data_IF_085290851037
#
_entry.id   IF_085290851037
#
_cell.length_a   1.000
_cell.length_b   1.000
_cell.length_c   1.000
_cell.angle_alpha   90.00
_cell.angle_beta   90.00
_cell.angle_gamma   90.00
#
_symmetry.space_group_name_H-M   'P 1'
#
loop_
_entity.id
_entity.type
_entity.pdbx_description
1 polymer ?
#
# COMPACT_ATOMS: atom_id res chain seq x y z
N UNK A 1 -9.48 -30.76 28.32
CA UNK A 1 -9.76 -31.57 27.51
C UNK A 1 -11.41 -31.20 26.46
N UNK A 2 -11.23 -30.60 25.63
CA UNK A 2 -10.10 -30.42 23.93
C UNK A 2 -10.18 -29.16 23.89
N UNK A 3 -8.98 -28.81 23.58
CA UNK A 3 -9.02 -27.28 22.89
C UNK A 3 -8.65 -26.85 21.37
N UNK A 4 -9.67 -26.42 20.60
CA UNK A 4 -9.55 -25.59 19.36
C UNK A 4 -10.31 -24.80 19.14
N UNK A 5 -9.88 -23.23 19.15
CA UNK A 5 -9.83 -22.50 18.80
C UNK A 5 -8.91 -21.43 18.53
N UNK A 6 -9.04 -21.07 17.27
CA UNK A 6 -8.67 -19.55 16.43
C UNK A 6 -7.20 -19.29 16.49
N UNK A 7 -6.15 -19.75 15.93
CA UNK A 7 -5.05 -19.16 15.95
C UNK A 7 -5.31 -18.12 14.82
N UNK A 8 -5.91 -16.63 14.62
CA UNK A 8 -5.94 -15.79 13.75
C UNK A 8 -5.51 -14.50 13.96
N UNK A 9 -4.84 -13.93 13.26
CA UNK A 9 -3.77 -12.45 12.71
C UNK A 9 -3.16 -12.21 14.43
N UNK A 10 -2.19 -12.16 14.50
CA UNK A 10 -0.29 -11.17 14.17
C UNK A 10 0.33 -11.86 13.85
N UNK A 11 0.84 -12.01 12.27
CA UNK A 11 1.51 -12.09 11.93
C UNK A 11 1.71 -11.67 10.38
N UNK A 12 1.32 -10.55 10.38
CA UNK A 12 1.26 -9.18 9.30
C UNK A 12 2.03 -7.92 9.65
N UNK A 13 3.47 -8.27 10.15
CA UNK A 13 4.52 -6.96 9.75
C UNK A 13 5.47 -7.62 9.20
N UNK A 14 5.71 -8.49 8.27
CA UNK A 14 7.32 -8.59 7.43
C UNK A 14 6.89 -9.60 6.48
N UNK A 15 5.94 -8.65 5.65
CA UNK A 15 5.79 -9.28 3.91
C UNK A 15 4.46 -8.66 3.34
N UNK A 16 4.78 -7.69 2.50
CA UNK A 16 4.03 -6.89 2.11
C UNK A 16 4.86 -6.30 0.27
N UNK A 17 5.16 -7.62 0.48
CA UNK A 17 5.61 -7.55 -1.38
C UNK A 17 4.76 -8.55 -2.23
N UNK A 18 3.35 -8.01 -2.09
CA UNK A 18 2.48 -8.59 -3.00
C UNK A 18 1.73 -7.00 -3.22
N UNK A 19 1.34 -6.98 -4.40
CA UNK A 19 0.04 -6.35 -5.43
C UNK A 19 -0.11 -5.02 -5.21
N UNK A 20 0.73 -4.30 -5.69
CA UNK A 20 0.21 -3.20 -6.57
C UNK A 20 -0.01 -3.72 -7.51
N UNK A 21 -1.53 -3.55 -7.89
CA UNK A 21 -2.22 -3.73 -9.32
C UNK A 21 -2.06 -1.69 -9.97
N UNK A 22 -0.55 -1.49 -10.57
CA UNK A 22 -0.73 -1.12 -11.76
C UNK A 22 -1.64 0.27 -11.96
N UNK A 23 -0.97 1.38 -12.09
CA UNK A 23 -0.90 2.23 -13.14
C UNK A 23 -1.12 1.72 -14.94
N UNK A 24 -1.94 1.68 -15.14
CA UNK A 24 -2.32 1.27 -16.54
C UNK A 24 -1.47 0.51 -16.87
N UNK A 25 -1.18 -1.17 -16.70
CA UNK A 25 -1.17 -2.12 -17.58
C UNK A 25 -2.24 -2.25 -18.38
N UNK A 26 -2.07 -0.95 -19.57
CA UNK A 26 -2.48 -2.04 -20.88
C UNK A 26 -1.50 -2.74 -20.64
N UNK A 27 -1.96 -3.90 -20.42
CA UNK A 27 -1.72 -5.15 -20.70
C UNK A 27 -1.94 -4.93 -22.39
N UNK A 28 -1.14 -4.45 -23.24
CA UNK A 28 -1.58 -4.35 -24.57
C UNK A 28 -1.57 -5.36 -25.24
N UNK A 29 -2.56 -6.11 -25.28
CA UNK A 29 -2.91 -7.82 -25.50
C UNK A 29 -2.22 -7.90 -26.77
N UNK A 30 -0.82 -8.79 -27.00
CA UNK A 30 -0.40 -9.20 -27.79
C UNK A 30 -1.29 -10.04 -28.38
N UNK A 31 -1.87 -9.14 -29.43
CA UNK A 31 -2.91 -9.94 -30.20
C UNK A 31 -2.87 -11.36 -30.55
N UNK A 32 -4.00 -11.91 -29.81
CA UNK A 32 -4.10 -13.32 -29.99
C UNK A 32 -4.43 -14.21 -31.43
N UNK A 33 -3.92 -13.78 -32.23
CA UNK A 33 -3.95 -14.88 -33.40
C UNK A 33 -3.57 -16.34 -33.09
N UNK A 34 -4.36 -16.96 -32.77
CA UNK A 34 -4.03 -18.31 -33.19
C UNK A 34 -3.79 -18.78 -34.58
N UNK A 35 -2.18 -19.17 -34.26
CA UNK A 35 -1.75 -20.00 -35.16
C UNK A 35 -1.97 -20.74 -35.99
N UNK A 36 -2.15 -21.27 -37.36
CA UNK A 36 -2.58 -21.72 -38.20
C UNK A 36 -1.77 -23.04 -38.13
N UNK A 37 -1.52 -24.31 -37.63
CA UNK A 37 -0.94 -25.43 -37.86
C UNK A 37 0.48 -25.38 -38.82
N UNK A 38 1.09 -25.27 -39.38
CA UNK A 38 2.16 -25.10 -40.48
C UNK A 38 2.41 -23.98 -41.21
N UNK A 39 2.07 -22.62 -40.56
CA UNK A 39 2.72 -21.33 -40.32
C UNK A 39 3.56 -20.30 -40.11
N UNK A 40 4.34 -21.28 -38.30
CA UNK A 40 5.20 -21.05 -37.84
C UNK A 40 6.77 -20.35 -38.05
N UNK A 41 7.10 -20.83 -39.68
CA UNK A 41 8.27 -20.13 -40.33
C UNK A 41 7.84 -18.50 -40.88
N UNK A 42 6.67 -18.52 -41.49
CA UNK A 42 6.57 -17.26 -42.29
C UNK A 42 6.82 -15.92 -41.21
N UNK A 43 6.80 -15.83 -40.40
CA UNK A 43 6.80 -14.43 -39.37
C UNK A 43 8.47 -14.62 -39.35
N UNK A 44 9.60 -15.66 -39.26
CA UNK A 44 11.24 -15.72 -39.12
C UNK A 44 11.68 -15.53 -40.67
N UNK A 45 10.77 -15.81 -41.36
CA UNK A 45 11.04 -16.08 -42.78
C UNK A 45 11.24 -14.72 -43.11
N UNK A 46 10.24 -13.69 -43.05
CA UNK A 46 10.02 -12.28 -43.21
C UNK A 46 10.90 -11.23 -42.32
N UNK A 47 11.00 -11.83 -41.42
CA UNK A 47 12.18 -11.56 -40.31
C UNK A 47 13.61 -11.24 -41.05
N UNK A 48 14.08 -12.52 -41.40
CA UNK A 48 15.46 -12.52 -41.94
C UNK A 48 15.73 -11.82 -43.15
N UNK A 49 14.60 -11.90 -44.38
CA UNK A 49 14.38 -11.28 -45.58
C UNK A 49 14.42 -9.84 -45.74
N UNK A 50 13.76 -8.84 -44.42
CA UNK A 50 13.79 -7.93 -44.40
C UNK A 50 15.70 -7.03 -43.60
N UNK A 51 16.02 -8.13 -42.92
CA UNK A 51 16.98 -7.90 -41.59
C UNK A 51 18.48 -8.19 -43.25
N UNK A 52 18.38 -8.43 -43.97
CA UNK A 52 19.29 -8.47 -45.09
C UNK A 52 19.45 -7.09 -45.42
N UNK A 53 18.46 -6.10 -45.57
CA UNK A 53 18.30 -5.00 -46.56
C UNK A 53 18.53 -3.58 -45.35
N UNK A 54 17.64 -3.98 -44.33
CA UNK A 54 18.17 -3.16 -42.99
C UNK A 54 17.52 -3.92 -42.08
N UNK A 55 17.49 -2.32 -40.80
CA UNK A 55 15.65 -2.58 -39.90
C UNK A 55 14.95 -3.34 -39.88
N UNK A 56 14.21 -4.23 -39.70
CA UNK A 56 13.01 -4.62 -39.89
C UNK A 56 12.08 -4.02 -39.48
N UNK A 57 10.55 -3.64 -40.01
CA UNK A 57 9.71 -3.07 -39.44
C UNK A 57 9.01 -3.14 -37.92
N UNK A 58 8.90 -2.64 -37.15
CA UNK A 58 8.44 -3.11 -36.01
C UNK A 58 7.14 -4.16 -35.82
N UNK A 59 6.62 -4.51 -36.65
CA UNK A 59 5.26 -5.24 -36.83
C UNK A 59 6.08 -6.55 -37.20
N UNK A 60 7.12 -7.09 -37.84
CA UNK A 60 7.60 -8.02 -38.69
C UNK A 60 8.68 -8.13 -37.26
N UNK A 61 9.70 -7.61 -36.64
CA UNK A 61 9.65 -8.19 -35.46
C UNK A 61 8.98 -8.56 -34.56
N UNK A 62 8.40 -7.58 -34.07
CA UNK A 62 6.82 -8.47 -32.87
C UNK A 62 6.10 -9.88 -33.66
N UNK A 63 6.21 -10.02 -34.47
CA UNK A 63 5.36 -11.21 -35.39
C UNK A 63 6.52 -12.33 -35.04
N UNK A 64 8.03 -12.18 -35.13
CA UNK A 64 9.19 -13.17 -36.20
C UNK A 64 9.02 -13.83 -33.96
N UNK A 65 9.41 -12.52 -33.33
CA UNK A 65 9.89 -12.94 -31.70
C UNK A 65 8.47 -13.95 -31.41
N UNK A 66 7.30 -13.69 -31.25
CA UNK A 66 6.30 -14.61 -31.00
C UNK A 66 6.71 -15.81 -31.79
N UNK A 67 7.00 -16.15 -33.03
CA UNK A 67 7.03 -17.11 -33.92
C UNK A 67 7.71 -17.84 -32.96
N UNK A 68 9.35 -17.35 -32.69
CA UNK A 68 10.36 -17.64 -31.92
C UNK A 68 9.91 -18.60 -30.55
N UNK A 69 9.32 -18.13 -29.82
CA UNK A 69 8.47 -17.75 -28.15
C UNK A 69 7.62 -19.39 -28.49
N UNK A 70 6.62 -19.14 -29.73
CA UNK A 70 6.06 -20.64 -29.67
C UNK A 70 6.29 -21.71 -30.62
N UNK A 71 7.90 -21.54 -30.94
CA UNK A 71 8.28 -22.92 -31.55
C UNK A 71 9.11 -23.31 -30.90
N UNK A 72 10.09 -22.31 -30.00
CA UNK A 72 11.29 -23.09 -29.42
C UNK A 72 11.00 -22.76 -27.67
N UNK A 73 10.91 -21.54 -27.31
CA UNK A 73 11.17 -21.41 -25.87
C UNK A 73 10.80 -19.57 -25.63
N UNK A 74 10.60 -19.60 -24.46
CA UNK A 74 11.03 -17.92 -24.01
C UNK A 74 12.30 -17.64 -24.03
N UNK A 75 13.11 -18.20 -23.80
CA UNK A 75 14.95 -18.23 -23.83
C UNK A 75 15.19 -18.01 -25.09
N UNK A 76 14.40 -18.58 -26.06
CA UNK A 76 14.80 -18.52 -27.52
C UNK A 76 14.15 -16.85 -28.02
N UNK A 77 12.93 -16.48 -27.46
CA UNK A 77 12.47 -15.22 -27.85
C UNK A 77 13.43 -14.09 -27.23
N UNK A 78 13.61 -14.58 -25.63
CA UNK A 78 14.39 -13.02 -25.38
C UNK A 78 16.35 -13.32 -26.63
N UNK A 79 16.83 -14.17 -26.58
CA UNK A 79 17.50 -14.40 -27.71
C UNK A 79 18.05 -13.49 -29.28
N UNK A 80 16.62 -14.10 -29.41
CA UNK A 80 16.10 -13.33 -30.54
C UNK A 80 16.18 -11.63 -30.69
N UNK A 81 15.04 -11.25 -29.04
CA UNK A 81 15.00 -9.62 -29.15
C UNK A 81 16.48 -8.88 -28.71
N UNK A 82 17.16 -9.12 -27.62
CA UNK A 82 18.73 -9.24 -27.72
C UNK A 82 19.32 -9.08 -28.86
N UNK A 83 19.41 -9.92 -29.87
CA UNK A 83 20.36 -10.14 -30.93
C UNK A 83 19.59 -9.20 -31.96
N UNK A 84 18.42 -8.61 -32.18
CA UNK A 84 18.01 -7.55 -32.92
C UNK A 84 18.15 -6.17 -32.36
N UNK A 85 18.21 -6.40 -31.08
CA UNK A 85 18.92 -4.88 -30.35
C UNK A 85 20.00 -4.77 -30.89
N UNK A 86 21.14 -5.79 -30.30
CA UNK A 86 22.73 -5.71 -30.78
C UNK A 86 22.91 -5.30 -32.44
N UNK A 87 21.89 -6.06 -33.42
CA UNK A 87 22.34 -6.05 -34.77
C UNK A 87 21.82 -4.57 -35.68
N UNK A 88 20.73 -4.10 -34.65
CA UNK A 88 20.14 -2.43 -35.07
C UNK A 88 19.89 -1.86 -34.03
N UNK A 89 21.18 -0.96 -33.75
CA UNK A 89 21.12 -0.76 -32.54
C UNK A 89 20.44 0.83 -32.62
N UNK A 90 20.47 1.58 -33.90
CA UNK A 90 19.39 2.63 -33.89
C UNK A 90 18.23 2.08 -34.28
N UNK A 91 17.57 1.47 -34.24
CA UNK A 91 16.09 0.83 -34.44
C UNK A 91 15.22 1.93 -32.96
N UNK A 92 14.19 2.64 -33.31
CA UNK A 92 14.08 3.54 -32.31
C UNK A 92 13.10 2.84 -31.57
N UNK A 93 12.63 1.54 -32.01
CA UNK A 93 11.81 0.81 -31.27
C UNK A 93 12.33 -0.34 -30.12
N UNK A 94 13.88 0.04 -30.25
CA UNK A 94 14.32 -1.08 -29.32
C UNK A 94 14.28 -0.77 -27.34
N UNK A 95 13.66 0.06 -27.46
CA UNK A 95 13.06 0.73 -26.05
C UNK A 95 12.18 -0.09 -25.31
N UNK A 96 11.25 -0.10 -26.50
CA UNK A 96 9.49 -1.51 -26.19
C UNK A 96 10.40 -2.80 -26.46
N UNK A 97 11.46 -3.25 -26.78
CA UNK A 97 12.27 -4.70 -27.01
C UNK A 97 12.47 -5.15 -25.88
N UNK A 98 13.52 -4.43 -25.34
CA UNK A 98 14.12 -4.38 -24.09
C UNK A 98 12.87 -4.79 -22.97
N UNK A 99 12.11 -4.08 -22.90
CA UNK A 99 11.02 -3.95 -22.02
C UNK A 99 9.76 -4.98 -22.41
N UNK A 100 10.04 -5.58 -23.28
CA UNK A 100 9.26 -7.07 -23.41
C UNK A 100 10.25 -8.18 -23.01
N UNK A 101 11.50 -7.94 -23.15
CA UNK A 101 13.08 -8.56 -22.34
C UNK A 101 12.51 -8.91 -21.12
N UNK A 102 12.42 -7.50 -20.80
CA UNK A 102 12.46 -7.29 -18.86
C UNK A 102 11.32 -8.18 -18.62
N UNK A 103 9.89 -7.76 -18.91
CA UNK A 103 8.65 -9.03 -18.82
C UNK A 103 8.55 -10.22 -18.42
N UNK A 104 9.59 -11.08 -19.86
CA UNK A 104 9.90 -12.51 -19.74
C UNK A 104 10.49 -13.00 -19.11
N UNK A 105 11.91 -11.76 -18.33
CA UNK A 105 12.46 -12.27 -16.58
C UNK A 105 11.54 -11.98 -15.88
N UNK A 106 10.99 -10.85 -15.26
CA UNK A 106 10.52 -10.62 -14.50
C UNK A 106 9.31 -12.00 -14.35
N UNK A 107 8.26 -12.97 -15.19
CA UNK A 107 7.60 -13.87 -15.58
C UNK A 107 8.34 -15.30 -15.12
N UNK A 108 9.83 -15.19 -15.16
CA UNK A 108 10.68 -16.43 -14.66
C UNK A 108 11.10 -15.77 -13.46
N UNK A 109 11.01 -15.20 -12.42
CA UNK A 109 11.25 -14.56 -11.59
C UNK A 109 12.81 -13.98 -10.96
N UNK A 110 13.04 -13.54 -12.55
CA UNK A 110 14.05 -12.87 -12.49
C UNK A 110 14.17 -10.96 -12.13
N UNK A 111 13.86 -10.85 -11.16
CA UNK A 111 13.59 -8.76 -11.13
C UNK A 111 14.92 -8.16 -11.32
N UNK A 112 15.40 -8.66 -10.85
CA UNK A 112 17.02 -8.07 -11.27
C UNK A 112 17.25 -7.74 -12.85
N UNK A 113 17.75 -8.68 -13.69
CA UNK A 113 17.16 -8.65 -14.73
C UNK A 113 16.56 -7.67 -15.34
N UNK A 114 15.16 -8.00 -15.03
CA UNK A 114 13.71 -7.29 -15.55
C UNK A 114 13.93 -6.19 -15.13
N UNK A 115 14.84 -5.23 -13.91
CA UNK A 115 14.76 -4.01 -13.54
C UNK A 115 16.14 -3.46 -14.37
N UNK A 116 16.93 -4.16 -14.68
CA UNK A 116 18.25 -3.88 -15.30
C UNK A 116 17.79 -3.59 -16.91
N UNK A 117 16.61 -4.57 -17.79
CA UNK A 117 15.86 -4.23 -19.03
C UNK A 117 15.36 -2.78 -19.35
N UNK A 118 14.57 -2.70 -17.84
CA UNK A 118 13.92 -1.66 -17.81
C UNK A 118 14.74 -0.54 -18.12
N UNK A 119 15.36 -0.20 -17.00
CA UNK A 119 16.30 0.81 -16.87
C UNK A 119 16.99 0.81 -17.89
N UNK A 120 17.69 -0.06 -18.86
CA UNK A 120 18.45 0.52 -20.11
C UNK A 120 17.07 1.03 -20.95
N UNK A 121 15.75 0.32 -21.38
CA UNK A 121 14.74 0.71 -22.06
C UNK A 121 14.18 2.18 -21.99
N UNK A 122 14.47 2.64 -20.59
CA UNK A 122 14.22 3.66 -20.50
C UNK A 122 15.09 5.07 -20.29
N UNK A 123 16.28 4.50 -20.25
CA UNK A 123 17.58 5.36 -19.98
C UNK A 123 18.69 5.96 -21.38
N UNK A 124 18.47 4.42 -22.54
CA UNK A 124 19.44 4.73 -23.58
C UNK A 124 18.77 4.44 -25.39
N UNK A 125 17.58 4.86 -24.94
CA UNK A 125 16.41 4.36 -26.32
C UNK A 125 15.94 5.83 -25.88
N UNK A 126 15.14 6.29 -27.61
CA UNK A 126 14.28 7.46 -27.48
C UNK A 126 12.81 6.53 -27.19
N UNK A 127 12.31 7.76 -26.89
CA UNK A 127 10.46 7.48 -26.03
C UNK A 127 9.88 7.98 -27.50
N UNK A 128 9.32 6.45 -28.16
CA UNK A 128 8.85 6.39 -29.08
C UNK A 128 6.93 5.87 -28.52
N UNK A 129 5.99 6.05 -29.34
CA UNK A 129 4.87 5.68 -29.08
C UNK A 129 4.42 4.22 -29.51
N UNK A 130 4.23 3.16 -28.59
CA UNK A 130 3.91 1.95 -29.03
C UNK A 130 2.35 1.96 -29.34
N UNK A 131 1.62 1.61 -30.51
CA UNK A 131 0.04 1.66 -29.56
C UNK A 131 -0.44 2.55 -28.99
N UNK A 132 0.02 3.46 -29.16
CA UNK A 132 -0.58 5.13 -28.31
C UNK A 132 0.61 5.67 -27.47
N UNK A 133 0.90 4.87 -26.44
CA UNK A 133 1.33 4.86 -25.53
C UNK A 133 3.27 4.65 -25.20
N UNK A 134 3.68 6.25 -24.99
CA UNK A 134 5.16 6.31 -24.81
C UNK A 134 5.95 4.93 -24.31
N UNK A 135 6.68 4.62 -25.00
CA UNK A 135 7.96 3.62 -23.88
C UNK A 135 8.40 3.58 -23.19
N UNK A 136 8.95 4.95 -22.78
CA UNK A 136 9.45 5.00 -21.30
C UNK A 136 8.26 5.04 -20.19
N UNK A 137 7.05 5.54 -20.24
CA UNK A 137 5.63 5.56 -19.72
C UNK A 137 5.70 3.89 -19.60
N UNK A 138 5.95 3.00 -20.53
CA UNK A 138 5.70 1.64 -20.38
C UNK A 138 6.80 0.89 -19.85
N UNK A 139 8.00 1.79 -19.82
CA UNK A 139 9.49 0.92 -18.89
C UNK A 139 9.31 1.56 -17.44
N UNK A 140 8.64 2.73 -17.03
CA UNK A 140 8.82 3.50 -15.75
C UNK A 140 7.78 2.74 -14.98
N UNK A 141 6.70 2.41 -15.98
CA UNK A 141 5.21 2.12 -14.94
C UNK A 141 5.87 0.26 -14.67
N UNK A 142 6.56 -0.63 -15.49
CA UNK A 142 7.25 -1.60 -14.96
C UNK A 142 7.75 -2.17 -13.98
N UNK A 143 9.06 -0.52 -14.45
CA UNK A 143 9.90 -0.50 -13.00
C UNK A 143 9.39 -0.31 -11.79
N UNK A 144 8.29 0.41 -11.33
CA UNK A 144 7.56 0.56 -10.55
C UNK A 144 7.39 -0.68 -9.56
N UNK A 145 7.16 -1.91 -10.51
CA UNK A 145 6.82 -3.27 -10.22
C UNK A 145 7.72 -4.07 -9.65
N UNK A 146 8.87 -3.58 -9.53
CA UNK A 146 10.03 -4.65 -9.68
C UNK A 146 11.29 -3.76 -8.79
N UNK A 147 11.16 -2.63 -8.61
CA UNK A 147 11.68 -1.62 -7.87
C UNK A 147 11.40 -1.64 -6.05
N UNK A 148 12.45 -2.45 -5.68
CA UNK A 148 12.57 -2.36 -4.17
C UNK A 148 12.92 -1.26 -3.05
N UNK A 149 13.93 -0.97 -3.86
CA UNK A 149 15.29 0.45 -3.26
C UNK A 149 13.82 1.79 -2.81
N UNK A 150 13.56 2.01 -2.05
CA UNK A 150 12.25 3.16 -1.96
C UNK A 150 13.03 4.60 -1.81
N UNK A 151 14.28 4.82 -2.18
CA UNK A 151 14.95 6.28 -2.84
C UNK A 151 14.75 5.98 -4.37
N UNK A 152 15.08 4.89 -5.11
CA UNK A 152 14.96 4.63 -6.72
C UNK A 152 12.91 5.03 -6.94
N UNK A 153 12.60 4.38 -6.04
CA UNK A 153 10.71 4.19 -6.11
C UNK A 153 10.87 5.68 -6.02
N UNK A 154 11.34 6.70 -5.42
CA UNK A 154 10.77 8.18 -5.25
C UNK A 154 11.45 8.87 -6.59
N UNK A 155 12.14 8.24 -7.50
CA UNK A 155 13.14 9.03 -7.93
C UNK A 155 12.17 8.74 -9.60
N UNK A 156 11.84 7.25 -9.49
CA UNK A 156 10.73 6.90 -10.84
C UNK A 156 9.58 7.45 -10.65
N UNK A 157 9.05 7.98 -9.46
CA UNK A 157 7.34 8.69 -9.54
C UNK A 157 7.87 9.91 -9.54
N UNK A 158 8.75 10.84 -9.17
CA UNK A 158 8.84 11.91 -9.72
C UNK A 158 9.11 12.09 -11.17
N UNK A 159 9.65 11.11 -11.29
CA UNK A 159 9.91 11.47 -13.18
C UNK A 159 8.91 10.96 -13.80
N UNK A 160 7.85 10.20 -13.44
CA UNK A 160 6.58 9.82 -14.09
C UNK A 160 5.35 10.92 -13.86
N UNK A 161 5.63 11.57 -12.44
CA UNK A 161 4.69 12.80 -12.64
C UNK A 161 5.16 13.90 -12.84
N UNK A 162 6.51 14.08 -13.08
CA UNK A 162 6.89 15.40 -14.22
C UNK A 162 6.57 15.35 -15.64
N UNK A 163 7.11 14.06 -16.70
CA UNK A 163 7.12 13.94 -17.74
C UNK A 163 5.70 13.22 -18.37
N UNK A 164 4.64 13.09 -17.80
CA UNK A 164 3.47 11.87 -17.88
C UNK A 164 2.44 12.79 -16.96
N UNK A 165 2.32 13.68 -16.41
CA UNK A 165 1.32 14.49 -15.29
C UNK A 165 -0.06 14.45 -15.93
N UNK A 166 -0.36 14.78 -17.11
CA UNK A 166 -1.17 14.48 -17.89
C UNK A 166 -2.31 13.57 -17.73
N UNK A 167 -1.21 12.27 -18.24
CA UNK A 167 -1.97 10.96 -18.47
C UNK A 167 -2.35 9.89 -16.92
N UNK A 168 -1.76 10.43 -15.99
CA UNK A 168 -1.55 9.60 -15.04
C UNK A 168 -2.47 10.01 -14.08
N UNK A 169 -3.01 9.19 -12.99
CA UNK A 169 -3.95 9.72 -11.89
C UNK A 169 -2.87 10.46 -10.57
N UNK A 170 -2.83 11.89 -10.40
CA UNK A 170 -2.16 12.34 -9.52
C UNK A 170 -2.33 11.82 -8.30
N UNK A 171 -3.20 11.74 -7.74
CA UNK A 171 -3.58 11.05 -6.47
C UNK A 171 -3.02 9.70 -5.98
N UNK A 172 -2.79 9.17 -7.16
CA UNK A 172 -2.58 7.76 -7.22
C UNK A 172 -0.59 7.75 -6.90
N UNK A 173 -0.17 8.57 -7.45
CA UNK A 173 1.11 8.95 -7.28
C UNK A 173 1.90 9.29 -6.04
N UNK A 174 0.53 10.56 -5.75
CA UNK A 174 0.94 10.57 -4.31
C UNK A 174 0.67 9.91 -3.49
N UNK A 175 -0.08 9.19 -3.34
CA UNK A 175 -0.37 7.96 -2.45
C UNK A 175 0.95 7.00 -2.78
N UNK A 176 1.56 6.72 -3.34
CA UNK A 176 2.63 5.73 -3.66
C UNK A 176 4.53 6.43 -3.38
N UNK A 177 4.20 7.85 -4.00
CA UNK A 177 5.75 8.82 -3.06
C UNK A 177 5.40 8.92 -1.90
N UNK A 178 4.27 9.37 -1.12
CA UNK A 178 4.25 8.91 0.83
C UNK A 178 4.59 7.44 0.59
N UNK A 179 4.12 6.53 0.77
CA UNK A 179 4.77 5.48 0.86
C UNK A 179 6.15 4.91 0.74
N UNK A 180 6.85 5.29 -0.32
CA UNK A 180 8.12 5.23 -0.62
C UNK A 180 8.40 6.20 0.43
N UNK A 181 8.07 7.36 0.33
CA UNK A 181 9.13 8.24 1.57
C UNK A 181 8.83 7.81 3.11
N UNK A 182 7.73 6.91 3.19
CA UNK A 182 7.75 6.41 4.70
C UNK A 182 8.88 5.20 4.70
N UNK A 183 9.16 4.33 3.69
CA UNK A 183 9.77 3.36 3.10
C UNK A 183 11.51 3.87 3.73
N UNK A 184 11.97 5.23 3.29
CA UNK A 184 12.77 5.89 3.15
C UNK A 184 13.41 6.63 4.70
N UNK A 185 12.27 6.73 5.84
CA UNK A 185 12.22 7.23 6.83
C UNK A 185 12.00 9.05 6.61
N UNK A 186 11.59 9.25 5.26
CA UNK A 186 11.40 10.74 5.28
C UNK A 186 9.83 10.87 5.39
N UNK A 187 9.19 11.07 6.91
CA UNK A 187 8.00 11.31 7.10
C UNK A 187 7.71 12.47 6.72
N UNK A 188 8.21 13.73 7.20
CA UNK A 188 7.63 15.19 6.54
C UNK A 188 7.05 14.85 4.78
N UNK A 189 7.59 14.65 4.06
CA UNK A 189 7.41 14.60 2.65
C UNK A 189 6.26 13.23 2.51
N UNK A 190 6.39 12.27 3.40
CA UNK A 190 5.29 11.42 3.56
C UNK A 190 4.36 11.80 3.58
N UNK A 191 3.82 12.80 4.54
CA UNK A 191 2.58 13.34 4.88
C UNK A 191 2.34 14.34 4.21
N UNK A 192 2.89 15.21 3.46
CA UNK A 192 2.62 16.37 2.55
C UNK A 192 2.10 15.56 1.22
N UNK A 193 2.75 14.30 1.20
CA UNK A 193 2.60 13.48 -0.26
C UNK A 193 1.19 12.98 0.07
N UNK A 194 0.66 12.72 1.45
CA UNK A 194 -0.54 12.00 1.72
C UNK A 194 -2.04 13.01 1.52
N UNK A 195 -1.68 14.19 2.03
CA UNK A 195 -2.21 15.37 1.90
C UNK A 195 -2.95 16.18 0.36
N UNK A 196 -1.59 15.57 -0.53
CA UNK A 196 -2.27 15.77 -1.76
C UNK A 196 -2.67 14.41 -2.63
N UNK A 197 -3.13 13.33 -1.67
CA UNK A 197 -3.19 12.34 -2.27
C UNK A 197 -4.89 12.87 -1.36
N UNK A 198 -4.87 13.27 -0.60
CA UNK A 198 -6.25 13.47 0.40
C UNK A 198 -7.46 14.46 -0.44
N UNK A 199 -6.53 15.60 -1.39
CA UNK A 199 -7.09 16.44 -2.27
C UNK A 199 -8.01 16.03 -3.21
N UNK A 200 -7.34 14.89 -3.91
CA UNK A 200 -7.87 13.73 -5.03
C UNK A 200 -9.52 12.65 -4.36
N UNK A 201 -10.62 13.05 -4.47
CA UNK A 201 -11.38 12.17 -4.02
C UNK A 201 -11.75 11.32 -4.53
N UNK A 202 -11.51 11.35 -5.92
CA UNK A 202 -11.76 10.41 -6.90
C UNK A 202 -10.80 9.42 -7.09
N UNK A 203 -9.57 9.49 -6.25
CA UNK A 203 -8.45 8.28 -6.72
C UNK A 203 -8.98 6.95 -5.71
N UNK A 204 -8.71 5.79 -6.45
CA UNK A 204 -8.74 4.41 -5.72
C UNK A 204 -7.12 3.44 -5.68
N UNK A 205 -7.11 3.41 -4.46
CA UNK A 205 -5.80 2.44 -4.41
C UNK A 205 -6.49 1.33 -4.52
N UNK A 206 -5.86 0.65 -5.74
CA UNK A 206 -6.55 -0.76 -5.69
C UNK A 206 -5.70 -1.86 -5.55
N UNK A 207 -5.99 -2.77 -4.63
CA UNK A 207 -5.81 -3.63 -3.09
C UNK A 207 -6.01 -2.60 -2.23
N UNK A 208 -6.27 -1.71 -1.93
CA UNK A 208 -6.52 -1.13 -0.62
C UNK A 208 -7.75 -0.37 -0.75
N UNK A 209 -8.85 -0.86 -0.32
CA UNK A 209 -10.16 -0.23 -0.13
C UNK A 209 -10.23 1.00 0.84
N UNK A 210 -9.47 0.48 1.74
CA UNK A 210 -9.86 1.85 3.18
C UNK A 210 -8.25 2.76 3.21
N UNK A 211 -7.71 2.30 1.27
CA UNK A 211 -6.34 3.69 1.79
C UNK A 211 -6.61 5.30 2.31
N UNK A 212 -8.04 5.51 1.73
CA UNK A 212 -8.18 7.20 1.86
C UNK A 212 -8.49 7.35 3.45
N UNK A 213 -9.38 6.57 4.09
CA UNK A 213 -9.63 6.50 6.07
C UNK A 213 -8.74 6.13 6.47
N UNK A 214 -7.74 5.47 5.97
CA UNK A 214 -6.26 5.25 6.97
C UNK A 214 -5.35 6.40 6.47
N UNK A 215 -5.23 6.87 5.47
CA UNK A 215 -4.48 8.07 5.28
C UNK A 215 -4.82 9.36 6.26
N UNK A 216 -6.07 9.73 6.03
CA UNK A 216 -7.35 10.56 7.12
C UNK A 216 -6.58 10.54 8.20
N UNK A 217 -7.10 9.26 9.14
CA UNK A 217 -6.75 9.05 10.47
C UNK A 217 -5.27 9.58 10.41
N UNK A 218 -4.23 8.95 10.12
CA UNK A 218 -3.13 9.07 9.85
C UNK A 218 -2.68 10.52 9.96
N UNK A 219 -3.19 11.08 8.79
CA UNK A 219 -2.42 12.75 8.76
C UNK A 219 -3.11 13.43 9.87
N UNK A 220 -4.34 13.11 10.80
CA UNK A 220 -4.74 13.81 11.74
C UNK A 220 -4.08 13.97 12.54
N UNK A 221 -3.72 12.16 12.95
CA UNK A 221 -2.68 12.01 13.93
C UNK A 221 -1.18 12.98 14.09
N UNK A 222 -0.65 12.36 12.96
CA UNK A 222 0.45 13.55 12.71
C UNK A 222 0.14 15.05 12.95
N UNK A 223 -1.13 15.32 12.17
CA UNK A 223 -0.83 17.03 12.71
C UNK A 223 -1.66 17.38 13.82
N UNK A 224 -1.85 16.63 14.78
CA UNK A 224 -2.54 16.74 15.88
C UNK A 224 -1.26 17.20 16.95
N UNK A 225 -1.85 17.75 18.16
CA UNK A 225 -0.32 17.55 19.68
C UNK A 225 0.37 16.24 20.36
N UNK A 226 -0.44 15.59 20.08
CA UNK A 226 -0.66 14.15 21.03
C UNK A 226 -0.29 13.96 22.45
N UNK A 227 -0.87 15.40 23.01
CA UNK A 227 -0.84 15.53 24.82
C UNK A 227 -1.44 14.53 25.40
N UNK A 228 -2.35 13.76 24.79
CA UNK A 228 -2.72 12.75 25.56
C UNK A 228 -2.13 11.50 25.94
N UNK A 229 -0.80 11.16 25.11
CA UNK A 229 -0.26 9.89 25.07
C UNK A 229 0.61 9.72 26.23
N UNK A 230 0.85 8.72 26.67
CA UNK A 230 1.77 8.15 28.03
C UNK A 230 2.59 7.11 27.69
N UNK A 231 3.69 7.51 27.98
CA UNK A 231 4.92 6.41 28.44
C UNK A 231 4.70 4.75 28.97
N UNK A 232 3.62 5.33 29.76
CA UNK A 232 3.84 4.12 30.72
C UNK A 232 2.15 3.63 30.88
N UNK A 233 1.45 2.68 30.25
CA UNK A 233 0.54 1.69 30.44
C UNK A 233 -0.36 2.01 32.04
N UNK A 234 0.90 1.68 33.41
CA UNK A 234 0.08 1.92 34.68
C UNK A 234 0.03 3.05 34.85
N UNK A 235 0.45 4.10 34.45
CA UNK A 235 0.07 5.47 34.72
C UNK A 235 -0.91 6.04 34.40
N UNK A 236 -1.23 5.64 32.41
CA UNK A 236 -2.54 5.89 31.87
C UNK A 236 -3.70 5.34 32.66
N UNK A 237 -3.60 3.92 32.82
CA UNK A 237 -4.81 3.84 33.77
C UNK A 237 -5.08 3.82 35.26
N UNK A 238 -4.28 4.19 35.68
CA UNK A 238 -3.80 4.64 37.27
C UNK A 238 -4.61 6.40 37.27
N UNK A 239 -4.30 6.74 36.27
CA UNK A 239 -5.17 8.78 36.10
C UNK A 239 -6.16 8.14 35.54
N UNK A 240 -6.49 6.91 35.03
CA UNK A 240 -8.01 7.03 34.32
C UNK A 240 -9.13 6.66 35.23
N UNK A 241 -8.50 5.47 36.28
CA UNK A 241 -8.95 5.15 37.39
C UNK A 241 -9.45 5.86 38.69
N UNK A 242 -8.60 6.82 39.12
CA UNK A 242 -8.54 8.12 39.48
C UNK A 242 -9.45 8.90 39.27
N UNK A 243 -9.78 9.43 37.80
CA UNK A 243 -10.97 10.54 37.24
C UNK A 243 -12.21 9.47 37.46
N UNK A 244 -12.30 8.39 37.38
CA UNK A 244 -13.66 7.24 37.26
C UNK A 244 -13.63 7.41 38.83
N UNK A 245 -13.27 6.97 39.64
CA UNK A 245 -13.63 7.35 41.03
C UNK A 245 -13.61 8.57 41.89
N UNK A 246 -13.24 9.54 41.14
CA UNK A 246 -13.21 10.76 41.53
C UNK A 246 -14.99 11.77 40.73
N UNK A 247 -15.62 10.78 40.26
CA UNK A 247 -16.26 10.84 39.20
C UNK A 247 -16.18 12.53 38.15
N UNK A 248 -14.84 12.38 37.62
CA UNK A 248 -14.64 13.47 37.14
C UNK A 248 -14.50 13.70 35.04
N UNK A 249 -15.34 13.85 34.78
CA UNK A 249 -15.47 13.88 33.41
C UNK A 249 -14.21 15.04 33.05
N UNK A 250 -13.60 15.88 33.53
CA UNK A 250 -12.84 16.66 32.97
C UNK A 250 -11.57 16.47 32.75
N UNK A 251 -11.38 15.58 34.17
CA UNK A 251 -9.91 15.10 34.43
C UNK A 251 -10.29 13.56 33.53
N UNK A 252 -11.30 13.32 33.26
CA UNK A 252 -11.08 11.74 32.68
C UNK A 252 -10.71 11.94 30.99
N UNK A 253 -11.71 12.87 30.47
CA UNK A 253 -11.49 13.28 28.82
C UNK A 253 -10.09 13.91 28.91
N UNK A 254 -9.22 14.42 29.19
CA UNK A 254 -7.54 14.57 29.08
C UNK A 254 -6.84 13.35 28.47
N UNK A 255 -6.78 12.10 29.44
CA UNK A 255 -6.55 11.08 28.40
C UNK A 255 -7.45 10.55 27.36
N UNK A 256 -8.29 11.08 27.08
CA UNK A 256 -9.06 10.67 25.43
C UNK A 256 -7.91 10.89 24.85
N UNK A 257 -7.96 10.34 23.87
CA UNK A 257 -7.23 10.09 22.41
C UNK A 257 -7.68 11.13 21.83
N UNK A 258 -7.15 12.74 21.35
CA UNK A 258 -7.52 13.34 20.68
C UNK A 258 -8.31 13.33 19.05
N UNK A 259 -7.23 12.24 18.85
CA UNK A 259 -7.67 11.68 17.50
C UNK A 259 -7.83 10.28 17.21
N UNK A 260 -9.00 9.73 16.11
CA UNK A 260 -8.58 8.46 16.34
C UNK A 260 -9.60 7.27 17.47
N UNK A 261 -10.18 8.28 18.45
CA UNK A 261 -10.99 7.66 19.61
C UNK A 261 -12.71 7.18 19.08
N UNK A 262 -12.74 5.63 18.99
CA UNK A 262 -13.60 4.92 18.67
C UNK A 262 -14.81 4.63 19.70
N UNK A 263 -15.80 4.60 19.69
CA UNK A 263 -17.11 3.67 20.55
C UNK A 263 -17.51 2.92 19.60
N UNK A 264 -17.53 1.83 20.23
CA UNK A 264 -18.29 0.27 19.28
C UNK A 264 -18.32 -1.20 19.99
N UNK A 265 -19.12 -1.73 19.51
CA UNK A 265 -19.24 -3.01 19.77
C UNK A 265 -18.46 -3.75 19.42
N UNK A 266 -18.01 -5.19 20.40
CA UNK A 266 -17.10 -6.02 19.98
C UNK A 266 -16.95 -6.27 18.50
N UNK A 267 -17.87 -6.49 17.71
CA UNK A 267 -17.68 -7.54 16.48
C UNK A 267 -18.05 -6.49 15.69
N UNK A 268 -17.80 -5.07 15.90
CA UNK A 268 -17.71 -4.07 14.71
C UNK A 268 -16.40 -3.92 14.51
N UNK A 269 -16.26 -3.33 13.08
CA UNK A 269 -14.90 -2.65 12.58
C UNK A 269 -14.93 -1.20 13.10
N UNK A 270 -13.62 -1.04 13.21
CA UNK A 270 -13.73 0.24 13.93
C UNK A 270 -13.56 0.95 12.71
N UNK A 271 -13.60 0.97 11.34
CA UNK A 271 -13.63 1.82 10.34
C UNK A 271 -15.02 1.26 9.55
N UNK A 272 -15.89 0.99 10.32
CA UNK A 272 -17.20 1.50 9.79
C UNK A 272 -17.74 2.46 10.18
N UNK A 273 -18.81 3.31 9.63
CA UNK A 273 -19.02 4.45 9.72
C UNK A 273 -19.73 4.41 10.64
N UNK A 274 -20.74 3.27 11.59
CA UNK A 274 -21.02 3.57 12.91
C UNK A 274 -20.34 3.69 13.90
N UNK A 275 -18.70 3.17 14.18
CA UNK A 275 -17.98 2.85 15.13
C UNK A 275 -17.72 4.49 15.60
N UNK A 276 -17.47 5.84 14.71
CA UNK A 276 -17.53 6.21 14.89
C UNK A 276 -18.98 7.37 15.63
N UNK A 277 -19.65 7.01 17.02
CA UNK A 277 -20.55 7.78 17.71
C UNK A 277 -20.15 9.61 17.73
N UNK A 278 -20.49 10.04 16.81
CA UNK A 278 -19.83 11.83 16.94
C UNK A 278 -20.24 12.57 18.61
N UNK A 279 -21.00 11.92 19.18
CA UNK A 279 -22.07 12.51 20.07
C UNK A 279 -22.15 11.14 21.69
N UNK A 280 -21.37 10.76 21.51
CA UNK A 280 -20.65 9.95 22.83
C UNK A 280 -21.02 10.85 24.21
N UNK A 281 -21.11 11.30 24.95
CA UNK A 281 -20.80 12.38 25.79
C UNK A 281 -21.19 11.10 27.19
N UNK A 282 -19.42 10.55 27.20
CA UNK A 282 -19.08 9.81 28.29
C UNK A 282 -19.20 10.47 30.01
N UNK A 283 -18.96 11.72 29.65
CA UNK A 283 -19.38 12.50 30.85
C UNK A 283 -20.71 12.60 31.63
N UNK A 284 -21.39 12.50 30.34
CA UNK A 284 -23.33 12.42 30.41
C UNK A 284 -23.12 11.17 31.93
N UNK A 285 -22.50 10.22 31.30
CA UNK A 285 -22.81 8.70 32.02
C UNK A 285 -22.34 8.60 33.04
N UNK A 286 -20.44 9.13 33.27
CA UNK A 286 -20.02 9.42 34.52
C UNK A 286 -20.73 10.53 35.83
N UNK A 287 -21.59 11.16 35.43
CA UNK A 287 -22.31 11.86 36.16
C UNK A 287 -23.34 10.99 36.97
N UNK A 288 -24.07 10.37 36.10
CA UNK A 288 -25.33 9.84 36.68
C UNK A 288 -24.72 8.50 37.21
N UNK A 289 -23.85 7.96 36.81
CA UNK A 289 -23.56 6.44 37.27
C UNK A 289 -22.46 6.36 38.19
N UNK A 290 -22.34 5.39 39.20
CA UNK A 290 -21.22 5.29 40.04
C UNK A 290 -20.15 4.48 39.69
N UNK A 291 -19.48 4.09 38.07
CA UNK A 291 -18.65 3.33 37.56
C UNK A 291 -17.93 2.84 38.66
N UNK A 292 -17.63 1.24 38.16
CA UNK A 292 -16.62 0.51 39.00
C UNK A 292 -15.56 0.19 37.85
N UNK A 293 -14.35 -0.40 38.26
CA UNK A 293 -13.90 -1.05 37.49
C UNK A 293 -13.40 -2.34 37.83
N UNK A 294 -12.12 -3.37 37.00
CA UNK A 294 -11.25 -4.10 37.62
C UNK A 294 -9.78 -3.70 38.50
N UNK A 295 -9.65 -4.77 39.13
CA UNK A 295 -8.31 -4.62 39.47
C UNK A 295 -7.10 -4.63 38.53
N UNK A 296 -7.01 -5.73 37.91
CA UNK A 296 -6.50 -5.83 36.85
C UNK A 296 -7.23 -5.90 35.45
N UNK A 297 -5.85 -5.93 34.36
CA UNK A 297 -6.67 -6.07 32.86
C UNK A 297 -6.80 -7.10 32.65
N UNK A 298 -7.40 -7.07 31.35
CA UNK A 298 -7.96 -8.61 31.09
C UNK A 298 -7.40 -9.13 30.66
N UNK A 299 -7.45 -10.82 30.47
CA UNK A 299 -5.85 -11.74 30.38
C UNK A 299 -5.92 -12.07 29.02
N UNK A 300 -6.99 -11.10 27.86
CA UNK A 300 -6.39 -10.83 26.74
C UNK A 300 -5.07 -9.40 26.20
N UNK A 301 -5.19 -8.84 26.88
CA UNK A 301 -4.07 -7.91 27.26
C UNK A 301 -3.08 -8.33 26.67
N UNK A 302 -2.45 -7.71 25.87
CA UNK A 302 -0.76 -8.11 25.46
C UNK A 302 0.05 -6.75 25.16
N UNK A 303 1.29 -7.00 24.59
CA UNK A 303 2.05 -5.78 24.58
C UNK A 303 1.79 -4.85 23.71
N UNK A 304 0.88 -4.86 22.75
CA UNK A 304 0.23 -3.46 21.94
C UNK A 304 -0.85 -3.09 22.39
N UNK A 305 -1.83 -3.96 23.38
CA UNK A 305 -3.16 -3.50 23.10
C UNK A 305 -3.56 -4.17 25.04
N UNK A 306 -4.45 -3.24 25.40
CA UNK A 306 -4.70 -3.60 26.60
C UNK A 306 -6.43 -3.46 26.77
N UNK A 307 -6.62 -3.99 27.76
CA UNK A 307 -8.68 -3.62 27.88
C UNK A 307 -8.77 -3.86 29.62
N UNK A 308 -9.58 -2.24 30.31
CA UNK A 308 -9.78 -2.50 31.22
C UNK A 308 -11.23 -2.48 31.25
N UNK A 309 -11.82 -3.77 31.90
CA UNK A 309 -13.13 -3.87 32.18
C UNK A 309 -13.57 -2.83 32.95
N UNK A 310 -14.89 -2.65 33.18
CA UNK A 310 -15.57 -1.28 33.69
C UNK A 310 -17.32 -1.71 33.58
N UNK A 311 -17.64 -1.69 34.35
CA UNK A 311 -19.24 -1.25 34.69
C UNK A 311 -19.81 -0.69 35.92
N UNK A 312 -21.11 -0.73 35.70
CA UNK A 312 -22.01 0.28 35.86
C UNK A 312 -22.16 1.81 35.40
N UNK A 313 -21.86 1.94 33.91
CA UNK A 313 -22.55 2.87 33.37
C UNK A 313 -23.87 3.44 32.93
N UNK A 314 -24.78 2.12 32.53
CA UNK A 314 -25.73 2.17 32.01
C UNK A 314 -26.85 1.07 32.44
N UNK A 315 -28.03 1.44 32.32
CA UNK A 315 -28.72 0.05 33.09
C UNK A 315 -29.16 -0.76 31.23
N UNK A 316 -28.78 0.13 30.60
CA UNK A 316 -28.83 -1.29 28.75
C UNK A 316 -27.28 -1.79 28.74
N UNK A 317 -26.42 -1.37 28.95
CA UNK A 317 -25.09 -1.73 28.29
C UNK A 317 -24.35 -1.47 29.61
N UNK A 318 -24.37 -2.62 30.84
CA UNK A 318 -23.66 -2.23 31.99
C UNK A 318 -22.24 -2.26 32.00
N UNK A 319 -21.98 -3.27 31.05
CA UNK A 319 -19.92 -3.33 31.49
C UNK A 319 -19.66 -2.73 29.82
N UNK A 320 -18.81 -1.94 30.04
CA UNK A 320 -17.47 -1.53 28.83
C UNK A 320 -16.53 -1.76 29.33
N UNK A 321 -15.45 -1.54 28.11
CA UNK A 321 -14.00 -1.55 28.04
C UNK A 321 -13.42 -0.73 27.56
N UNK A 322 -12.53 -0.05 28.77
CA UNK A 322 -11.81 1.20 28.16
C UNK A 322 -10.79 0.10 27.49
N UNK A 323 -9.89 1.16 26.07
CA UNK A 323 -9.07 0.26 24.76
C UNK A 323 -8.34 0.89 25.13
N UNK A 324 -6.91 -0.20 25.58
CA UNK A 324 -5.59 1.07 25.24
C UNK A 324 -4.83 0.53 24.19
N UNK A 325 -4.64 1.34 23.28
CA UNK A 325 -3.12 0.74 22.26
C UNK A 325 -2.11 1.40 22.60
N UNK A 326 -0.72 0.51 22.05
CA UNK A 326 0.37 0.72 22.17
C UNK A 326 0.37 1.44 20.39
N UNK A 327 1.07 2.99 20.49
CA UNK A 327 1.15 3.97 19.28
C UNK A 327 2.51 3.25 18.35
N UNK A 328 1.92 2.92 17.28
CA UNK A 328 3.35 2.75 16.47
C UNK A 328 3.36 4.19 15.26
N UNK A 329 3.89 5.02 15.73
CA UNK A 329 4.37 6.46 14.85
C UNK A 329 5.50 6.29 14.36
N UNK A 330 6.23 5.69 14.17
CA UNK A 330 8.06 5.73 13.69
C UNK A 330 8.23 6.98 13.51
N UNK A 331 7.47 8.05 13.14
CA UNK A 331 8.24 9.29 12.64
C UNK A 331 8.34 10.15 13.75
N UNK A 332 7.94 10.01 15.03
CA UNK A 332 8.22 10.46 15.95
C UNK A 332 8.54 9.85 17.49
N UNK A 333 9.63 9.75 17.86
CA UNK A 333 10.23 8.88 18.71
C UNK A 333 9.96 9.09 19.78
N UNK A 334 9.71 10.34 20.45
CA UNK A 334 9.17 10.60 21.96
C UNK A 334 7.83 10.11 21.83
N UNK A 335 6.86 9.91 20.89
CA UNK A 335 5.48 9.02 20.71
C UNK A 335 5.27 8.17 20.24
N UNK A 336 6.44 7.59 19.80
CA UNK A 336 6.64 6.33 19.08
C UNK A 336 6.39 5.13 20.61
N UNK A 337 5.75 4.26 20.64
CA UNK A 337 5.70 3.41 21.63
C UNK A 337 4.88 3.28 23.11
N UNK A 338 4.43 4.85 23.61
CA UNK A 338 3.37 5.24 24.21
C UNK A 338 2.35 4.62 23.61
N UNK A 339 1.85 4.80 24.70
CA UNK A 339 0.15 4.51 25.30
C UNK A 339 -0.88 5.43 24.96
N UNK A 340 -1.85 5.24 24.82
CA UNK A 340 -3.27 6.04 24.69
C UNK A 340 -4.44 4.91 24.71
N UNK A 341 -5.17 5.90 25.22
CA UNK A 341 -6.60 5.57 25.45
C UNK A 341 -7.58 5.61 24.28
N UNK A 342 -7.54 4.80 23.58
CA UNK A 342 -7.97 4.90 22.30
C UNK A 342 -9.28 4.69 22.21
N UNK A 343 -9.84 3.96 22.52
CA UNK A 343 -11.69 3.63 22.35
C UNK A 343 -12.34 2.98 23.29
N UNK A 344 -13.60 2.66 23.55
CA UNK A 344 -14.24 1.76 24.28
C UNK A 344 -15.40 0.74 23.78
N UNK A 345 -15.26 0.08 24.20
CA UNK A 345 -15.95 -1.30 23.90
C UNK A 345 -16.97 -1.45 24.65
N UNK A 346 -18.19 -1.99 24.00
CA UNK A 346 -19.45 -1.86 24.59
C UNK A 346 -20.06 -3.63 24.77
N UNK A 347 -20.70 -3.95 25.71
CA UNK A 347 -21.09 -5.26 25.91
C UNK A 347 -19.95 -5.98 26.28
N UNK A 348 -20.35 -7.18 27.54
CA UNK A 348 -19.48 -8.06 27.73
C UNK A 348 -18.38 -8.78 26.64
N UNK A 349 -17.31 -8.93 26.99
CA UNK A 349 -16.20 -9.69 25.87
C UNK A 349 -16.62 -11.22 26.65
N UNK A 350 -16.57 -11.98 25.22
CA UNK A 350 -16.70 -13.54 24.94
C UNK A 350 -17.25 -13.92 26.31
#
# INVERSE_FOLDING_TARGET
MTVTGYIMNFMRLRLLSALIPLLLLLALPLVSVRGVPGGGDLPIRNYLSYAAEGPPPFPVVERAARATRDRESTSAMIAFLTGHVTRFPMDQNNGYYLSIVGDLYRDQGGNDLARQYYRRALLRYPDVHVRGVPTHQISINRLLTVVEDPRERIEYLHYLQDHYRESIDRGLVAYYLARAYENAGRWSEAFESYRVFLAHPGTRIPGEPNARNETQRRVAFYDSNRQWTHRDLESLVSAITSALWAQNPAALLRYRAGENFFTMSWQQDEMDPNSDIPTFDIGAFLRRSRVRFSSDLELNSNANEAYLRTWGWSHRIPTWYLYFRRIDFPADPDVHGNWEWGGILFGEAF
#
